data_IF_315249086588
#
_entry.id   IF_315249086588
#
_cell.length_a   1.000
_cell.length_b   1.000
_cell.length_c   1.000
_cell.angle_alpha   90.00
_cell.angle_beta   90.00
_cell.angle_gamma   90.00
#
_symmetry.space_group_name_H-M   'P 1'
#
loop_
_entity.id
_entity.type
_entity.pdbx_description
1 polymer ?
#
# COMPACT_ATOMS: atom_id res chain seq x y z
N UNK A 1 -2.85 -26.77 -18.55
CA UNK A 1 -2.33 -26.17 -20.46
C UNK A 1 -2.66 -24.62 -20.51
N UNK A 2 -1.02 -23.97 -19.94
CA UNK A 2 -0.99 -22.61 -20.38
C UNK A 2 -0.72 -22.53 -21.83
N UNK A 3 -0.98 -21.09 -22.10
CA UNK A 3 -0.31 -20.58 -23.74
C UNK A 3 0.46 -18.99 -23.01
N UNK A 4 1.42 -18.86 -24.16
CA UNK A 4 2.09 -17.72 -23.90
C UNK A 4 1.34 -16.37 -24.37
N UNK A 5 0.91 -15.96 -23.11
CA UNK A 5 0.37 -14.29 -23.44
C UNK A 5 1.02 -13.27 -24.82
N UNK A 6 2.33 -13.88 -25.41
CA UNK A 6 2.61 -13.18 -26.22
C UNK A 6 2.62 -13.51 -27.42
N UNK A 7 3.02 -14.95 -28.11
CA UNK A 7 2.83 -15.51 -28.91
C UNK A 7 2.09 -16.90 -29.48
N UNK A 8 0.80 -16.67 -28.74
CA UNK A 8 0.04 -17.85 -28.37
C UNK A 8 0.36 -19.58 -28.32
N UNK A 9 1.54 -19.97 -28.70
CA UNK A 9 2.13 -21.14 -28.47
C UNK A 9 1.99 -21.82 -26.90
N UNK A 10 1.39 -22.75 -27.48
CA UNK A 10 1.30 -23.91 -26.11
C UNK A 10 2.58 -24.20 -25.06
N UNK A 11 2.53 -23.83 -23.97
CA UNK A 11 3.45 -23.73 -22.78
C UNK A 11 3.31 -24.77 -21.94
N UNK A 12 4.48 -25.19 -21.15
CA UNK A 12 4.18 -25.92 -19.76
C UNK A 12 3.57 -24.95 -18.66
N UNK A 13 2.58 -25.53 -17.75
CA UNK A 13 2.06 -24.61 -16.86
C UNK A 13 3.35 -24.04 -16.11
N UNK A 14 4.09 -24.42 -15.49
CA UNK A 14 5.24 -23.99 -15.07
C UNK A 14 6.45 -22.92 -15.79
N UNK A 15 6.28 -23.29 -16.95
CA UNK A 15 7.44 -22.81 -17.35
C UNK A 15 7.85 -21.27 -17.40
N UNK A 16 8.57 -20.52 -16.28
CA UNK A 16 8.85 -19.40 -16.47
C UNK A 16 9.46 -18.52 -17.69
N UNK A 17 9.75 -18.95 -18.57
CA UNK A 17 9.86 -18.61 -20.21
C UNK A 17 9.30 -19.10 -20.80
N UNK A 18 9.08 -18.51 -21.84
CA UNK A 18 8.28 -18.96 -23.38
C UNK A 18 9.34 -19.50 -24.05
N UNK A 19 9.51 -21.11 -24.64
CA UNK A 19 11.12 -21.66 -25.10
C UNK A 19 10.14 -20.72 -26.98
N UNK A 20 9.37 -20.69 -27.37
CA UNK A 20 9.29 -20.21 -28.65
C UNK A 20 9.71 -18.66 -28.95
N UNK A 21 9.22 -18.03 -28.15
CA UNK A 21 9.66 -16.09 -28.22
C UNK A 21 10.17 -15.56 -27.15
N UNK A 22 10.91 -16.21 -25.85
CA UNK A 22 11.69 -15.97 -24.85
C UNK A 22 11.04 -14.70 -23.89
N UNK A 23 9.36 -14.43 -24.04
CA UNK A 23 9.26 -14.31 -23.04
C UNK A 23 8.86 -14.35 -21.74
N UNK A 24 9.22 -13.37 -20.76
CA UNK A 24 8.91 -14.18 -18.87
C UNK A 24 7.95 -14.54 -19.01
N UNK A 25 7.21 -15.42 -18.35
CA UNK A 25 5.53 -15.62 -18.24
C UNK A 25 5.48 -15.78 -16.51
N UNK A 26 4.37 -15.01 -15.73
CA UNK A 26 4.11 -14.85 -14.17
C UNK A 26 3.03 -16.39 -14.58
N UNK A 27 3.90 -17.03 -14.05
CA UNK A 27 3.17 -18.34 -13.79
C UNK A 27 3.74 -19.69 -13.34
N UNK A 28 5.01 -19.31 -13.53
CA UNK A 28 6.17 -20.64 -13.45
C UNK A 28 6.02 -20.82 -11.37
N UNK A 29 6.76 -22.19 -11.16
CA UNK A 29 6.42 -22.61 -9.83
C UNK A 29 7.28 -21.65 -8.59
N UNK A 30 8.26 -21.02 -8.97
CA UNK A 30 9.26 -19.95 -8.14
C UNK A 30 8.57 -18.88 -8.66
N UNK A 31 7.54 -18.51 -8.97
CA UNK A 31 6.73 -16.94 -9.41
C UNK A 31 5.41 -17.17 -9.15
N UNK A 32 4.97 -16.79 -7.55
CA UNK A 32 3.94 -16.88 -6.73
C UNK A 32 3.03 -15.58 -7.32
N UNK A 33 1.85 -15.88 -8.01
CA UNK A 33 0.89 -14.80 -8.75
C UNK A 33 1.44 -13.70 -7.57
N UNK A 34 1.98 -12.47 -8.30
CA UNK A 34 2.05 -10.87 -7.81
C UNK A 34 0.99 -10.70 -6.35
N UNK A 35 1.31 -11.06 -5.42
CA UNK A 35 0.62 -11.35 -4.18
C UNK A 35 -0.86 -9.98 -3.97
N UNK A 36 -2.02 -11.01 -3.96
CA UNK A 36 -3.28 -10.35 -4.17
C UNK A 36 -3.01 -8.40 -3.73
N UNK A 37 -3.24 -7.53 -5.18
CA UNK A 37 -3.15 -6.16 -4.62
C UNK A 37 -4.46 -5.27 -4.41
N UNK A 38 -5.08 -6.36 -3.72
CA UNK A 38 -6.25 -5.31 -2.61
C UNK A 38 -5.86 -4.63 -1.83
N UNK A 39 -5.66 -3.35 -2.52
CA UNK A 39 -5.94 -2.63 -1.33
C UNK A 39 -6.91 -2.26 -0.68
N UNK A 40 -7.21 -2.19 0.72
CA UNK A 40 -8.69 -2.36 1.40
C UNK A 40 -8.38 -1.30 2.42
N UNK A 41 -9.26 -0.65 3.11
CA UNK A 41 -9.85 -0.10 4.26
C UNK A 41 -9.19 -0.53 5.54
N UNK A 42 -8.87 -1.76 5.61
CA UNK A 42 -7.65 -1.99 7.22
C UNK A 42 -6.33 -1.93 6.89
N UNK A 43 -6.16 -1.83 5.93
CA UNK A 43 -4.05 -1.13 5.22
C UNK A 43 -4.30 0.19 5.62
N UNK A 44 -5.46 1.03 5.68
CA UNK A 44 -5.15 2.01 6.14
C UNK A 44 -5.62 2.48 7.18
N UNK A 45 -6.69 1.26 8.04
CA UNK A 45 -6.56 1.60 9.70
C UNK A 45 -5.38 1.17 10.14
N UNK A 46 -4.74 -0.04 10.00
CA UNK A 46 -3.33 -0.02 10.21
C UNK A 46 -2.39 1.00 10.32
N UNK A 47 -2.27 1.68 9.03
CA UNK A 47 -1.45 3.52 8.94
C UNK A 47 -2.04 3.92 9.98
N UNK A 48 -3.17 4.26 10.31
CA UNK A 48 -3.57 5.01 11.46
C UNK A 48 -3.17 4.70 12.66
N UNK A 49 -3.13 3.39 13.28
CA UNK A 49 -3.19 3.11 14.75
C UNK A 49 -1.05 3.03 14.79
N UNK A 50 -0.70 2.73 13.85
CA UNK A 50 0.67 3.04 14.41
C UNK A 50 1.37 3.76 12.64
N UNK A 51 1.08 5.44 12.84
CA UNK A 51 1.88 6.15 11.37
C UNK A 51 3.46 5.58 10.88
N UNK A 52 3.97 5.60 12.24
CA UNK A 52 4.71 5.19 11.57
C UNK A 52 5.38 4.03 10.74
N UNK A 53 4.47 2.92 10.83
CA UNK A 53 4.29 1.68 10.12
C UNK A 53 4.09 2.09 9.08
N UNK A 54 2.80 2.56 8.92
CA UNK A 54 2.63 3.54 7.79
C UNK A 54 3.60 3.82 6.67
N UNK A 55 4.06 4.89 7.06
CA UNK A 55 4.64 5.05 6.03
C UNK A 55 5.94 4.19 6.01
N UNK A 56 6.39 3.77 6.99
CA UNK A 56 7.27 2.17 6.11
C UNK A 56 6.97 1.20 5.15
N UNK A 57 5.56 1.21 5.78
CA UNK A 57 4.75 -0.06 4.23
C UNK A 57 4.83 0.89 3.10
N UNK A 58 4.31 2.11 2.99
CA UNK A 58 4.68 2.91 1.74
C UNK A 58 5.51 2.93 0.90
N UNK A 59 6.64 2.99 1.80
CA UNK A 59 8.03 3.36 0.86
C UNK A 59 8.32 1.42 0.92
N UNK A 60 8.24 0.02 1.54
CA UNK A 60 8.58 -1.12 0.72
C UNK A 60 7.80 -1.30 -0.36
N UNK A 61 6.59 -1.23 -0.37
CA UNK A 61 5.57 -1.28 -0.84
C UNK A 61 5.10 -0.52 -2.03
N UNK A 62 5.93 0.26 -2.74
CA UNK A 62 6.44 1.35 -3.34
C UNK A 62 5.71 0.69 -4.89
N UNK A 63 6.85 -0.27 -4.78
CA UNK A 63 6.95 -0.42 -6.33
C UNK A 63 6.51 -1.83 -6.46
N UNK A 64 6.26 -3.06 -5.14
CA UNK A 64 5.43 -4.27 -5.35
C UNK A 64 4.15 -3.94 -5.35
N UNK A 65 3.19 -3.34 -4.88
CA UNK A 65 2.10 -3.42 -4.50
C UNK A 65 1.67 -1.90 -3.70
N UNK A 66 1.86 -0.88 -5.54
CA UNK A 66 1.52 -0.01 -5.68
C UNK A 66 -0.31 0.29 -4.63
N UNK A 67 -1.29 -0.74 -5.38
CA UNK A 67 -2.52 -0.07 -4.20
C UNK A 67 -2.68 0.13 -2.97
N UNK A 68 -2.17 -1.10 -2.11
CA UNK A 68 -1.83 -1.03 -0.91
C UNK A 68 -1.03 -0.25 -0.25
N UNK A 69 -0.15 0.23 -0.67
CA UNK A 69 0.75 1.47 -0.21
C UNK A 69 -0.10 2.35 -0.34
N UNK A 70 -0.68 3.17 -1.49
CA UNK A 70 -1.13 4.33 -1.37
C UNK A 70 -2.46 4.15 0.20
N UNK A 71 -3.19 2.79 0.16
CA UNK A 71 -4.35 3.09 1.25
C UNK A 71 -3.30 2.79 3.01
N UNK A 72 -2.21 2.66 2.71
CA UNK A 72 -1.53 2.64 4.21
C UNK A 72 -1.20 4.17 4.36
N UNK A 73 -0.34 4.68 3.64
CA UNK A 73 0.23 5.80 3.30
C UNK A 73 -1.01 7.00 3.51
N UNK A 74 -2.30 6.85 3.37
CA UNK A 74 -3.41 8.02 3.45
C UNK A 74 -3.76 7.42 4.85
N UNK A 75 -3.91 6.75 5.33
CA UNK A 75 -4.58 6.43 6.66
C UNK A 75 -3.38 7.19 7.85
N UNK A 76 -1.92 6.95 7.25
CA UNK A 76 -0.38 7.38 8.33
C UNK A 76 -1.10 8.94 8.12
N UNK A 77 -1.33 9.42 6.84
CA UNK A 77 -1.12 10.91 6.66
C UNK A 77 -2.77 11.46 7.46
N UNK A 78 -3.57 11.21 7.19
CA UNK A 78 -4.90 11.45 7.80
C UNK A 78 -5.08 11.23 9.40
N UNK A 79 -4.16 10.89 10.21
CA UNK A 79 -4.42 10.31 11.45
C UNK A 79 -3.09 11.35 12.42
N UNK A 80 -2.34 11.85 11.36
CA UNK A 80 -1.07 12.91 11.73
C UNK A 80 -2.19 14.10 11.87
N UNK A 81 -2.75 14.29 10.44
CA UNK A 81 -3.46 15.83 10.26
C UNK A 81 -4.33 16.05 11.78
N UNK A 82 -4.98 15.10 11.67
CA UNK A 82 -5.84 14.98 12.82
C UNK A 82 -5.71 15.20 14.05
N UNK A 83 -4.17 14.49 14.46
CA UNK A 83 -4.04 15.09 15.77
C UNK A 83 -3.19 16.54 16.04
N UNK A 84 -2.53 16.95 14.43
CA UNK A 84 -2.19 18.10 14.78
C UNK A 84 -3.01 18.88 14.97
N UNK A 85 -4.23 19.13 14.45
CA UNK A 85 -5.53 19.53 14.20
C UNK A 85 -6.20 19.64 15.50
N UNK A 86 -6.76 18.72 16.94
CA UNK A 86 -6.71 18.66 17.69
C UNK A 86 -5.92 19.39 18.50
N UNK A 87 -4.76 19.19 18.88
CA UNK A 87 -3.78 19.46 19.54
C UNK A 87 -3.58 21.18 19.09
N UNK A 88 -3.63 21.37 18.07
CA UNK A 88 -3.65 23.34 17.68
C UNK A 88 -5.21 23.84 18.31
N UNK A 89 -6.17 23.21 18.11
CA UNK A 89 -7.68 23.57 18.56
C UNK A 89 -7.58 23.60 20.38
N UNK A 90 -6.90 22.40 21.04
CA UNK A 90 -7.30 22.58 22.21
C UNK A 90 -6.32 23.71 23.04
N UNK A 91 -5.06 23.79 21.84
CA UNK A 91 -3.98 25.06 23.03
C UNK A 91 -4.77 26.16 22.36
N UNK A 92 -5.31 26.68 20.73
CA UNK A 92 -5.84 28.10 21.28
C UNK A 92 -7.40 28.35 21.86
N UNK A 93 -8.09 27.06 22.47
CA UNK A 93 -9.02 26.89 23.51
C UNK A 93 -8.90 27.04 24.76
N UNK A 94 -7.33 26.40 25.49
CA UNK A 94 -6.99 26.98 26.46
C UNK A 94 -6.05 27.90 26.91
N UNK A 95 -5.57 28.51 25.71
CA UNK A 95 -5.12 29.87 25.87
C UNK A 95 -6.68 31.29 25.80
N UNK A 96 -7.54 30.86 25.00
CA UNK A 96 -8.77 31.44 25.64
C UNK A 96 -9.22 31.29 26.62
N UNK A 97 -9.36 30.50 27.35
CA UNK A 97 -9.83 29.95 28.36
C UNK A 97 -8.82 31.08 29.43
N UNK A 98 -7.34 30.63 29.30
CA UNK A 98 -6.59 31.63 29.90
C UNK A 98 -6.74 32.71 30.34
N UNK A 99 -7.20 33.75 28.87
CA UNK A 99 -7.24 34.97 28.59
C UNK A 99 -8.54 35.56 29.23
N UNK A 100 -9.71 34.94 29.08
CA UNK A 100 -10.99 35.16 29.76
C UNK A 100 -11.14 34.69 31.35
N UNK A 101 -10.46 34.30 31.54
CA UNK A 101 -10.32 34.10 33.35
C UNK A 101 -8.91 35.05 33.71
N UNK A 102 -8.78 36.26 33.40
CA UNK A 102 -7.88 37.37 33.38
C UNK A 102 -8.98 38.69 33.13
#
# INVERSE_FOLDING_TARGET
MAYCRKCGALIDDYAAVCPKCGTPQNGGPNNPPPAADNGGFLWGLLGCCIPIAGLILFLVWKDTKPRTAKAAGIGALVCVIAYVLMYVAAAALGISAAVHAY
#
